data_IF_116019670654
#
_entry.id   IF_116019670654
#
_cell.length_a   1.000
_cell.length_b   1.000
_cell.length_c   1.000
_cell.angle_alpha   90.00
_cell.angle_beta   90.00
_cell.angle_gamma   90.00
#
_symmetry.space_group_name_H-M   'P 1'
#
loop_
_entity.id
_entity.type
_entity.pdbx_description
1 polymer ?
#
# COMPACT_ATOMS: atom_id res chain seq x y z
N UNK A 1 -8.84 -5.45 -19.10
CA UNK A 1 -9.67 -6.68 -18.34
C UNK A 1 -8.36 -6.17 -17.12
N UNK A 2 -9.19 -5.76 -15.85
CA UNK A 2 -7.84 -5.96 -14.75
C UNK A 2 -7.86 -7.29 -14.31
N UNK A 3 -6.42 -8.28 -14.40
CA UNK A 3 -6.47 -9.45 -13.68
C UNK A 3 -7.02 -9.16 -12.68
N UNK A 4 -7.29 -10.03 -11.52
CA UNK A 4 -7.31 -10.42 -10.12
C UNK A 4 -6.31 -11.53 -9.99
N UNK A 5 -5.10 -11.51 -9.45
CA UNK A 5 -4.31 -12.30 -8.85
C UNK A 5 -4.37 -12.34 -7.35
N UNK A 6 -4.82 -13.76 -7.08
CA UNK A 6 -4.69 -13.97 -5.83
C UNK A 6 -2.91 -14.03 -4.84
N UNK A 7 -2.69 -13.22 -4.16
CA UNK A 7 -1.61 -13.66 -2.99
C UNK A 7 -1.84 -14.51 -1.86
N UNK A 8 -0.88 -15.42 -1.92
CA UNK A 8 -1.28 -16.13 -0.57
C UNK A 8 -0.25 -16.00 0.24
N UNK A 9 -0.51 -15.18 1.35
CA UNK A 9 0.67 -14.65 2.52
C UNK A 9 0.89 -16.24 3.21
N UNK A 10 2.04 -16.48 3.83
CA UNK A 10 2.41 -17.87 4.67
C UNK A 10 2.36 -17.05 5.88
N UNK A 11 1.97 -18.79 6.49
CA UNK A 11 1.19 -18.36 8.08
C UNK A 11 2.34 -18.18 8.93
N UNK A 12 3.57 -18.15 8.38
CA UNK A 12 4.69 -17.91 9.12
C UNK A 12 5.47 -16.27 8.77
N UNK A 13 4.62 -15.35 8.11
CA UNK A 13 5.05 -14.00 7.44
C UNK A 13 4.31 -13.36 8.31
N UNK A 14 4.23 -12.24 8.83
CA UNK A 14 3.60 -11.45 9.27
C UNK A 14 3.63 -10.06 8.47
N UNK A 15 2.68 -9.08 8.85
CA UNK A 15 2.35 -7.62 8.26
C UNK A 15 3.79 -6.68 9.40
N UNK A 16 3.79 -7.05 10.71
CA UNK A 16 4.62 -6.50 11.31
C UNK A 16 6.15 -6.74 11.09
N UNK A 17 6.43 -8.11 10.33
CA UNK A 17 7.85 -8.30 9.64
C UNK A 17 8.00 -7.46 8.48
N UNK A 18 7.66 -6.40 8.18
CA UNK A 18 7.70 -5.08 7.08
C UNK A 18 8.59 -4.60 8.30
N UNK A 19 8.44 -4.22 9.25
CA UNK A 19 9.21 -3.16 10.28
C UNK A 19 9.02 -1.50 9.25
N UNK A 20 8.02 -1.27 9.16
CA UNK A 20 7.77 -0.29 8.32
C UNK A 20 8.01 1.04 9.11
N UNK A 21 8.63 1.97 8.45
CA UNK A 21 9.34 3.03 8.96
C UNK A 21 8.79 4.28 7.98
N UNK A 22 9.07 5.43 9.06
CA UNK A 22 9.04 6.79 7.68
C UNK A 22 10.25 7.51 7.67
N UNK A 23 11.27 7.89 7.22
CA UNK A 23 12.26 8.98 7.27
C UNK A 23 11.46 9.99 7.69
N UNK A 24 12.25 10.92 8.55
CA UNK A 24 11.94 11.92 9.00
C UNK A 24 11.92 13.14 8.54
N UNK A 25 13.02 13.05 7.12
CA UNK A 25 13.35 14.09 6.19
C UNK A 25 12.96 14.00 5.20
N UNK A 26 12.93 13.26 4.27
CA UNK A 26 12.30 13.05 2.59
C UNK A 26 10.86 12.56 3.12
N UNK A 27 10.04 12.03 4.26
CA UNK A 27 8.93 10.99 3.89
C UNK A 27 8.57 10.04 3.26
N UNK A 28 10.06 9.48 2.83
CA UNK A 28 9.90 8.05 2.54
C UNK A 28 9.66 7.08 3.52
N UNK A 29 8.72 6.41 3.25
CA UNK A 29 8.27 4.84 3.56
C UNK A 29 9.36 3.86 3.41
N UNK A 30 10.50 3.55 4.28
CA UNK A 30 11.17 2.36 4.54
C UNK A 30 10.55 0.84 4.94
N UNK A 31 10.78 -0.41 4.53
CA UNK A 31 11.01 -1.45 4.96
C UNK A 31 11.02 -2.58 5.21
N UNK A 32 11.39 -3.26 5.41
CA UNK A 32 12.29 -4.94 5.37
C UNK A 32 11.89 -5.74 4.35
N UNK A 33 12.61 -5.84 3.45
CA UNK A 33 12.05 -7.05 2.04
C UNK A 33 12.15 -8.30 1.95
N UNK A 34 12.73 -9.00 2.71
CA UNK A 34 12.56 -10.40 3.28
C UNK A 34 11.35 -10.71 3.34
N UNK A 35 10.27 -10.15 4.26
CA UNK A 35 8.65 -10.40 4.24
C UNK A 35 8.27 -10.34 2.59
N UNK A 36 8.33 -9.81 1.77
CA UNK A 36 7.91 -9.46 0.26
C UNK A 36 8.54 -10.64 -0.47
N UNK A 37 9.66 -10.92 -0.22
CA UNK A 37 10.44 -12.00 -1.33
C UNK A 37 10.01 -13.20 -0.90
N UNK A 38 9.61 -13.69 0.49
CA UNK A 38 8.95 -15.08 1.20
C UNK A 38 8.06 -15.45 0.34
N UNK A 39 6.74 -13.90 0.39
CA UNK A 39 5.47 -13.78 -0.29
C UNK A 39 5.34 -14.12 -1.80
N UNK A 40 6.70 -13.46 -2.59
CA UNK A 40 6.91 -13.53 -3.85
C UNK A 40 7.36 -15.33 -4.34
N UNK A 41 8.03 -16.25 -3.36
CA UNK A 41 8.66 -17.38 -3.43
C UNK A 41 7.63 -18.17 -3.54
N UNK A 42 6.46 -17.92 -2.12
CA UNK A 42 5.57 -18.58 -2.23
C UNK A 42 4.58 -19.00 -2.99
N UNK A 43 3.97 -17.73 -4.04
CA UNK A 43 3.43 -17.42 -5.04
C UNK A 43 4.05 -17.85 -6.77
N UNK A 44 5.41 -18.40 -6.34
CA UNK A 44 6.45 -18.42 -7.86
C UNK A 44 6.11 -16.94 -8.88
N UNK A 45 6.10 -15.90 -7.66
CA UNK A 45 6.45 -14.37 -8.04
C UNK A 45 7.84 -14.09 -8.52
N UNK A 46 8.18 -13.10 -9.33
CA UNK A 46 8.91 -12.25 -8.92
C UNK A 46 9.19 -11.02 -8.31
N UNK A 47 10.28 -10.91 -7.50
CA UNK A 47 9.97 -9.51 -6.45
C UNK A 47 9.77 -8.30 -7.40
N UNK A 48 10.56 -7.89 -8.79
CA UNK A 48 10.33 -7.48 -9.70
C UNK A 48 9.08 -6.82 -10.21
N UNK A 49 7.91 -8.24 -10.33
CA UNK A 49 6.71 -7.75 -10.44
C UNK A 49 5.48 -7.23 -9.25
N UNK A 50 7.04 -7.07 -7.85
CA UNK A 50 5.49 -6.47 -7.22
C UNK A 50 6.38 -5.07 -6.41
N UNK A 51 7.83 -5.00 -6.51
CA UNK A 51 8.60 -4.05 -6.29
C UNK A 51 9.05 -2.88 -7.44
N UNK A 52 8.81 -3.46 -8.46
CA UNK A 52 9.09 -3.30 -10.24
C UNK A 52 8.73 -1.80 -10.36
N UNK A 53 9.22 -1.12 -11.46
CA UNK A 53 9.02 0.74 -11.62
C UNK A 53 7.79 1.36 -11.33
N UNK A 54 6.82 0.52 -10.38
CA UNK A 54 5.49 0.98 -10.75
C UNK A 54 5.03 0.72 -9.31
N UNK A 55 5.50 2.26 -8.37
CA UNK A 55 5.14 2.54 -6.96
C UNK A 55 3.85 1.72 -6.59
N UNK A 56 3.11 1.97 -6.77
CA UNK A 56 1.29 1.57 -6.91
C UNK A 56 1.27 0.76 -6.45
N UNK A 57 1.88 -0.62 -7.49
CA UNK A 57 1.69 -2.40 -7.12
C UNK A 57 2.53 -2.71 -5.69
N UNK A 58 3.57 -2.26 -5.41
CA UNK A 58 3.92 -2.52 -3.84
C UNK A 58 3.04 -1.88 -2.78
N UNK A 59 2.13 -0.12 -3.02
CA UNK A 59 1.47 0.47 -2.53
C UNK A 59 0.09 -0.08 -2.08
N UNK A 60 -0.33 -0.48 -3.39
CA UNK A 60 -1.62 -1.26 -3.29
C UNK A 60 -1.42 -2.75 -2.83
N UNK A 61 -0.65 -3.33 -2.91
CA UNK A 61 0.22 -4.46 -2.10
C UNK A 61 -0.37 -4.82 -0.57
N UNK A 62 0.68 -3.75 0.28
CA UNK A 62 0.57 -3.31 0.86
C UNK A 62 -0.69 -2.93 1.48
N UNK A 63 -1.11 -2.03 1.24
CA UNK A 63 -2.47 -1.57 1.50
C UNK A 63 -3.68 -2.86 1.59
N UNK A 64 -3.80 -3.74 1.36
CA UNK A 64 -4.65 -4.73 0.44
C UNK A 64 -4.31 -5.48 2.04
N UNK A 65 -3.06 -6.09 1.93
CA UNK A 65 -2.72 -6.50 3.14
C UNK A 65 -2.64 -6.11 4.75
N UNK A 66 -2.38 -5.23 4.92
CA UNK A 66 -2.43 -4.38 6.34
C UNK A 66 -4.46 -4.16 6.52
N UNK A 67 -5.14 -4.53 5.76
CA UNK A 67 -6.26 -4.78 5.86
C UNK A 67 -6.65 -5.88 6.22
N UNK A 68 -6.20 -7.11 5.97
CA UNK A 68 -6.53 -8.28 6.17
C UNK A 68 -6.12 -8.68 7.12
N UNK A 69 -4.63 -8.43 7.56
CA UNK A 69 -4.17 -7.72 9.29
C UNK A 69 -5.06 -7.80 10.38
N UNK A 70 -5.39 -6.81 9.90
CA UNK A 70 -6.65 -5.62 10.95
C UNK A 70 -7.49 -6.37 10.83
N UNK A 71 -7.99 -6.92 10.19
CA UNK A 71 -9.74 -7.80 9.71
C UNK A 71 -9.49 -9.36 10.60
N UNK A 72 -8.17 -9.64 10.69
CA UNK A 72 -7.72 -10.81 11.44
C UNK A 72 -7.44 -10.39 12.86
N UNK A 73 -7.49 -9.36 13.54
CA UNK A 73 -7.28 -8.83 14.60
C UNK A 73 -5.72 -8.53 15.13
N UNK A 74 -4.76 -8.86 13.99
CA UNK A 74 -3.42 -8.22 14.73
C UNK A 74 -3.07 -6.80 14.73
N UNK A 75 -1.87 -6.20 15.06
CA UNK A 75 -1.73 -5.03 15.92
C UNK A 75 -1.86 -3.79 14.62
N UNK A 76 -2.29 -2.63 15.32
CA UNK A 76 -2.20 -1.41 14.17
C UNK A 76 -1.19 -1.16 14.11
N UNK A 77 -0.34 -0.82 12.56
CA UNK A 77 0.93 0.01 12.61
C UNK A 77 1.04 1.23 12.30
N UNK A 78 1.39 2.38 12.89
CA UNK A 78 1.63 3.58 12.96
C UNK A 78 2.11 4.18 11.59
N UNK A 79 2.83 3.67 10.87
CA UNK A 79 3.24 4.19 9.46
C UNK A 79 1.97 3.86 8.35
N UNK A 80 1.38 2.74 8.99
CA UNK A 80 0.51 2.64 7.73
C UNK A 80 -0.96 3.16 7.93
N UNK A 81 -1.06 3.20 8.99
CA UNK A 81 -2.26 4.90 9.84
C UNK A 81 -2.02 5.76 9.33
N UNK A 82 -0.87 6.03 9.13
CA UNK A 82 -0.48 7.58 8.81
C UNK A 82 -0.88 7.77 7.65
N UNK A 83 -0.63 6.35 6.39
CA UNK A 83 -0.37 6.63 4.93
C UNK A 83 -2.20 6.66 4.76
N UNK A 84 -3.10 5.86 5.08
CA UNK A 84 -4.34 5.64 5.11
C UNK A 84 -4.92 7.16 5.16
N UNK A 85 -4.71 7.67 6.99
CA UNK A 85 -5.33 8.96 6.88
C UNK A 85 -4.72 10.05 5.75
N UNK A 86 -3.75 10.14 5.36
CA UNK A 86 -3.13 11.10 4.25
C UNK A 86 -4.18 11.27 3.19
N UNK A 87 -3.89 9.30 2.30
CA UNK A 87 -5.10 9.34 1.39
C UNK A 87 -6.45 9.77 1.46
N UNK A 88 -7.05 9.21 2.83
CA UNK A 88 -8.65 9.94 2.79
C UNK A 88 -8.67 11.54 2.91
N UNK A 89 -7.42 12.24 3.35
CA UNK A 89 -7.70 13.77 3.75
C UNK A 89 -7.60 14.32 2.06
N UNK A 90 -6.57 13.39 1.40
CA UNK A 90 -6.32 14.05 -0.03
C UNK A 90 -7.73 13.76 -0.76
N UNK A 91 -8.14 12.73 -0.38
CA UNK A 91 -9.56 12.13 -1.08
C UNK A 91 -10.66 13.80 -0.90
N UNK A 92 -10.47 13.91 0.49
CA UNK A 92 -11.21 14.85 0.84
C UNK A 92 -11.13 16.86 0.61
N UNK A 93 -10.00 16.87 0.44
CA UNK A 93 -9.58 18.30 0.15
C UNK A 93 -9.43 18.50 -1.66
N UNK A 94 -9.35 17.07 -2.11
CA UNK A 94 -8.86 17.02 -3.86
C UNK A 94 -9.99 17.39 -4.66
N UNK A 95 -11.28 17.04 -3.80
CA UNK A 95 -12.57 17.40 -4.66
C UNK A 95 -12.85 18.65 -4.39
N UNK A 96 -12.20 19.80 -3.52
CA UNK A 96 -12.29 20.80 -3.21
C UNK A 96 -11.82 21.83 -3.54
N UNK A 97 -10.66 21.00 -4.46
CA UNK A 97 -9.90 21.91 -6.02
C UNK A 97 -9.79 21.82 -7.66
N UNK A 98 -11.11 20.94 -7.66
CA UNK A 98 -11.39 21.01 -9.02
C UNK A 98 -12.86 22.30 -8.98
N UNK A 99 -12.01 23.25 -9.71
CA UNK A 99 -13.00 24.47 -10.37
C UNK A 99 -13.42 23.78 -11.31
N UNK A 100 -14.79 23.80 -10.73
CA UNK A 100 -16.05 23.58 -12.34
C UNK A 100 -16.38 24.90 -12.66
N UNK A 101 -15.71 25.06 -13.35
CA UNK A 101 -15.91 26.90 -14.00
C UNK A 101 -17.38 26.42 -14.55
N UNK A 102 -18.05 27.49 -14.43
CA UNK A 102 -18.98 27.03 -15.61
C UNK A 102 -18.82 26.80 -17.15
N UNK A 103 -19.07 26.39 -17.55
CA UNK A 103 -18.98 25.82 -19.05
C UNK A 103 -20.20 26.58 -19.74
N UNK A 104 -19.56 27.81 -19.61
CA UNK A 104 -20.55 28.60 -20.79
C UNK A 104 -20.23 28.12 -22.04
N UNK A 105 -21.38 27.78 -22.96
CA UNK A 105 -21.23 27.66 -24.35
C UNK A 105 -21.41 29.00 -24.94
N UNK A 106 -20.61 29.29 -25.39
CA UNK A 106 -21.52 30.66 -27.03
C UNK A 106 -20.65 30.24 -28.11
#
# INVERSE_FOLDING_TARGET
MMQKTYIVIPDDVRFEDLNLSRDPVTSMVEFDMDPLERICEANDLDISALTGDDEDIVGGFLNAWYRAHRESGGAPDAVQEQLLAEVAAEKEFGFANVQTGPSTLQ
#
